data_IF_652131102487
#
_entry.id   IF_652131102487
#
_cell.length_a   1.000
_cell.length_b   1.000
_cell.length_c   1.000
_cell.angle_alpha   90.00
_cell.angle_beta   90.00
_cell.angle_gamma   90.00
#
_symmetry.space_group_name_H-M   'P 1'
#
loop_
_entity.id
_entity.type
_entity.pdbx_description
1 polymer ?
#
# COMPACT_ATOMS: atom_id res chain seq x y z
N UNK A 1 6.57 18.32 -24.19
CA UNK A 1 5.29 17.60 -22.89
C UNK A 1 6.69 17.36 -22.19
N UNK A 2 6.54 17.69 -20.62
CA UNK A 2 6.77 17.37 -19.53
C UNK A 2 6.76 16.56 -19.12
N UNK A 3 7.43 15.16 -18.85
CA UNK A 3 7.35 14.11 -18.38
C UNK A 3 6.32 13.84 -16.75
N UNK A 4 5.45 13.30 -16.98
CA UNK A 4 4.33 13.04 -15.63
C UNK A 4 5.40 12.83 -14.67
N UNK A 5 4.78 13.66 -13.29
CA UNK A 5 5.47 13.58 -12.48
C UNK A 5 5.22 12.31 -11.29
N UNK A 6 6.12 11.84 -10.46
CA UNK A 6 5.91 11.02 -10.04
C UNK A 6 6.78 10.63 -8.39
N UNK A 7 5.95 10.83 -7.10
CA UNK A 7 6.38 10.23 -5.96
C UNK A 7 6.27 9.02 -5.15
N UNK A 8 7.30 8.91 -4.61
CA UNK A 8 7.18 7.07 -3.85
C UNK A 8 6.79 7.88 -2.47
N UNK A 9 5.63 7.01 -1.67
CA UNK A 9 4.80 7.17 -0.50
C UNK A 9 5.05 5.99 0.02
N UNK A 10 5.46 5.69 1.44
CA UNK A 10 5.20 4.29 2.55
C UNK A 10 4.76 4.81 3.53
N UNK A 11 3.87 3.82 3.88
CA UNK A 11 3.58 3.93 5.01
C UNK A 11 4.00 2.96 6.09
N UNK A 12 4.58 4.07 7.54
CA UNK A 12 5.23 2.97 8.68
C UNK A 12 4.49 3.14 9.89
N UNK A 13 5.00 2.40 10.84
CA UNK A 13 4.02 2.15 12.19
C UNK A 13 4.75 1.41 13.00
N UNK A 14 4.55 1.63 14.23
CA UNK A 14 5.40 0.87 15.63
C UNK A 14 6.05 -0.54 15.39
N UNK A 15 5.20 -1.33 14.38
CA UNK A 15 5.13 -2.67 14.31
C UNK A 15 6.03 -2.88 13.23
N UNK A 16 7.02 -2.05 12.50
CA UNK A 16 7.33 -2.09 11.35
C UNK A 16 9.32 -1.65 11.72
N UNK A 17 9.57 -1.52 13.07
CA UNK A 17 10.73 -0.96 13.79
C UNK A 17 11.65 -2.02 13.59
N UNK A 18 11.92 -3.35 13.48
CA UNK A 18 12.09 -4.27 12.94
C UNK A 18 13.00 -4.63 11.97
N UNK A 19 12.12 -3.98 10.44
CA UNK A 19 12.97 -4.28 9.78
C UNK A 19 13.24 -3.09 8.57
N UNK A 20 12.16 -1.64 8.84
CA UNK A 20 12.13 -0.80 8.28
C UNK A 20 13.98 -0.40 7.51
N UNK A 21 14.56 -0.48 8.27
CA UNK A 21 16.35 -0.03 8.19
C UNK A 21 16.50 -0.44 7.21
N UNK A 22 15.74 -2.35 6.67
CA UNK A 22 16.81 -2.73 5.77
C UNK A 22 15.74 -2.72 4.29
N UNK A 23 14.33 -3.20 4.24
CA UNK A 23 13.21 -3.20 3.73
C UNK A 23 13.15 -1.49 2.87
N UNK A 24 13.20 -0.65 3.40
CA UNK A 24 12.83 1.15 2.58
C UNK A 24 14.38 1.15 2.25
N UNK A 25 15.49 1.05 2.34
CA UNK A 25 16.62 1.54 1.61
C UNK A 25 16.26 0.74 0.09
N UNK A 26 16.47 -1.00 0.36
CA UNK A 26 16.22 -1.85 -0.84
C UNK A 26 14.83 -1.17 -2.19
N UNK A 27 13.81 -0.82 -0.93
CA UNK A 27 12.76 -0.46 -1.88
C UNK A 27 13.30 0.76 -2.72
N UNK A 28 13.60 2.00 -2.16
CA UNK A 28 14.56 2.76 -2.91
C UNK A 28 15.11 2.55 -3.74
N UNK A 29 16.11 1.97 -3.74
CA UNK A 29 17.22 1.38 -4.50
C UNK A 29 16.86 0.75 -5.68
N UNK A 30 16.36 0.07 -5.52
CA UNK A 30 15.20 -1.15 -6.91
C UNK A 30 14.92 -0.68 -7.36
N UNK A 31 13.79 0.66 -7.26
CA UNK A 31 13.10 1.05 -8.06
C UNK A 31 13.46 2.25 -9.14
N UNK A 32 14.88 2.89 -8.00
CA UNK A 32 15.59 3.80 -9.10
C UNK A 32 15.18 4.52 -9.83
N UNK A 33 14.18 5.47 -9.56
CA UNK A 33 13.13 6.30 -10.36
C UNK A 33 13.58 7.64 -9.96
N UNK A 34 13.11 8.68 -10.96
CA UNK A 34 13.64 10.28 -10.58
C UNK A 34 12.40 10.66 -10.09
N UNK A 35 11.98 9.92 -8.25
CA UNK A 35 11.02 10.90 -7.45
C UNK A 35 10.95 12.24 -7.40
N UNK A 36 9.95 12.77 -7.71
CA UNK A 36 10.42 14.05 -7.11
C UNK A 36 9.83 14.19 -5.34
N UNK A 37 9.27 13.44 -4.95
CA UNK A 37 9.94 13.41 -3.42
C UNK A 37 9.48 11.84 -2.95
N UNK A 38 10.38 11.20 -1.95
CA UNK A 38 10.28 9.57 -1.76
C UNK A 38 10.02 10.23 -0.09
N UNK A 39 8.85 9.92 0.18
CA UNK A 39 7.90 10.62 1.35
C UNK A 39 7.46 8.82 2.59
N UNK A 40 8.18 9.20 3.89
CA UNK A 40 7.74 8.08 4.96
C UNK A 40 6.26 8.97 5.29
N UNK A 41 5.20 8.42 5.62
CA UNK A 41 3.91 8.69 5.96
C UNK A 41 4.00 7.64 7.48
N UNK A 42 4.11 8.27 8.36
CA UNK A 42 4.17 8.06 9.82
C UNK A 42 2.48 7.45 10.76
N UNK A 43 1.98 6.60 10.86
CA UNK A 43 1.48 6.13 11.88
C UNK A 43 1.21 6.31 13.26
N UNK A 44 0.78 7.58 13.99
CA UNK A 44 1.07 8.14 14.96
C UNK A 44 0.17 7.04 15.94
N UNK A 45 -0.98 6.71 15.16
CA UNK A 45 -2.45 6.40 16.55
C UNK A 45 -2.26 4.96 16.95
N UNK A 46 -2.85 5.06 18.27
CA UNK A 46 -2.43 3.87 18.75
C UNK A 46 -2.90 2.88 18.09
N UNK A 47 -2.28 1.67 18.46
CA UNK A 47 -2.52 0.32 17.69
C UNK A 47 -3.59 -0.12 18.24
N UNK A 48 -4.46 -0.82 17.34
CA UNK A 48 -5.82 -1.43 17.38
C UNK A 48 -5.92 -2.78 16.47
N UNK A 49 -6.92 -3.72 16.79
CA UNK A 49 -7.44 -4.98 15.86
C UNK A 49 -6.10 -5.77 16.17
N UNK A 50 -5.84 -6.36 15.21
CA UNK A 50 -4.41 -7.80 15.02
C UNK A 50 -2.70 -6.67 14.69
N UNK A 51 -3.14 -5.93 15.28
CA UNK A 51 -1.88 -4.62 14.99
C UNK A 51 -1.36 -5.26 16.41
N UNK A 52 -2.27 -4.91 17.57
CA UNK A 52 -1.75 -5.03 18.75
C UNK A 52 -1.34 -6.06 19.48
N UNK A 53 -1.22 -7.29 19.09
CA UNK A 53 -0.27 -8.67 19.08
C UNK A 53 0.43 -9.11 18.33
N UNK A 54 0.93 -8.43 17.33
CA UNK A 54 2.25 -8.56 16.81
C UNK A 54 3.47 -8.58 17.53
N UNK A 55 4.19 -9.53 17.52
CA UNK A 55 5.33 -9.27 17.86
C UNK A 55 6.60 -8.42 17.44
N UNK A 56 7.07 -8.35 18.46
CA UNK A 56 8.40 -6.95 18.32
C UNK A 56 7.84 -5.82 18.17
N UNK A 57 6.99 -5.62 18.22
CA UNK A 57 6.28 -3.66 18.44
C UNK A 57 7.09 -3.15 18.98
N UNK A 58 7.96 -1.84 18.49
CA UNK A 58 8.75 -0.57 18.82
C UNK A 58 7.61 0.23 19.66
N UNK A 59 9.09 1.25 20.50
CA UNK A 59 8.16 2.55 20.71
C UNK A 59 7.99 3.42 19.61
N UNK A 60 7.56 4.69 20.00
CA UNK A 60 7.01 5.42 19.08
C UNK A 60 8.50 6.11 18.83
N UNK A 61 8.95 6.28 20.11
CA UNK A 61 10.64 6.43 20.05
C UNK A 61 11.44 6.09 18.89
N UNK A 62 11.22 4.75 19.04
CA UNK A 62 12.34 3.48 18.16
C UNK A 62 12.37 3.87 16.85
N UNK A 63 10.69 4.13 16.41
CA UNK A 63 10.02 4.56 15.12
C UNK A 63 10.62 5.83 14.33
N UNK A 64 10.45 7.05 15.22
CA UNK A 64 11.28 7.98 14.79
C UNK A 64 13.02 8.13 14.81
N UNK A 65 13.61 7.61 15.61
CA UNK A 65 14.93 7.31 15.09
C UNK A 65 15.59 6.72 14.43
N UNK A 66 14.35 5.34 13.68
CA UNK A 66 14.53 5.03 12.70
C UNK A 66 14.27 5.80 11.25
N UNK A 67 12.92 6.62 11.73
CA UNK A 67 12.47 7.30 10.19
C UNK A 67 14.02 8.39 9.64
N UNK A 68 14.60 9.09 11.18
CA UNK A 68 15.26 10.06 10.97
C UNK A 68 16.83 9.48 10.64
N UNK A 69 17.00 8.15 11.15
CA UNK A 69 18.04 7.41 9.91
C UNK A 69 18.17 7.58 8.85
N UNK A 70 16.47 6.89 8.17
CA UNK A 70 16.78 7.20 6.64
C UNK A 70 16.52 8.72 5.90
N UNK A 71 16.05 9.41 6.81
CA UNK A 71 16.15 10.83 6.00
C UNK A 71 17.54 11.27 6.34
N UNK A 72 18.63 11.34 7.30
CA UNK A 72 19.92 11.99 7.29
C UNK A 72 20.77 11.18 6.52
N UNK A 73 20.80 9.37 5.64
CA UNK A 73 21.40 8.82 4.96
C UNK A 73 20.65 9.11 3.56
N UNK A 74 19.60 10.55 3.29
CA UNK A 74 18.94 10.61 2.50
C UNK A 74 18.39 9.26 1.56
N UNK A 75 17.65 8.49 2.43
CA UNK A 75 17.17 7.22 1.40
C UNK A 75 15.59 7.73 1.13
N UNK A 76 15.08 8.88 1.93
CA UNK A 76 13.90 9.74 2.12
C UNK A 76 14.28 11.09 1.90
N UNK A 77 13.65 11.27 1.32
CA UNK A 77 13.01 13.07 1.07
C UNK A 77 12.38 13.72 2.28
N UNK A 78 11.39 12.96 2.71
CA UNK A 78 10.59 13.59 3.94
C UNK A 78 10.13 12.77 4.45
N UNK A 79 9.63 13.08 6.26
CA UNK A 79 8.86 12.59 7.04
C UNK A 79 7.69 12.98 7.33
N UNK A 80 6.27 12.67 7.28
CA UNK A 80 5.70 13.30 7.54
C UNK A 80 4.51 12.59 8.51
N UNK A 81 4.02 12.92 9.49
CA UNK A 81 2.46 12.28 10.34
C UNK A 81 1.53 12.11 9.67
N UNK A 82 0.45 11.31 9.52
CA UNK A 82 -0.66 11.37 9.48
C UNK A 82 -1.44 12.35 10.48
N UNK A 83 -2.19 13.00 9.45
CA UNK A 83 -2.83 14.01 10.38
C UNK A 83 -4.30 13.80 11.09
N UNK A 84 -4.06 13.34 11.92
CA UNK A 84 -5.35 12.90 12.38
C UNK A 84 -6.16 14.30 13.33
N UNK A 85 -6.10 15.09 13.07
CA UNK A 85 -6.52 16.29 13.32
C UNK A 85 -8.57 16.51 12.94
N UNK A 86 -9.15 16.81 13.58
CA UNK A 86 -10.78 16.07 13.55
C UNK A 86 -11.34 16.89 12.20
N UNK A 87 -10.83 18.06 11.65
CA UNK A 87 -11.00 18.99 10.45
C UNK A 87 -10.90 17.97 9.53
N UNK A 88 -9.70 18.28 9.15
CA UNK A 88 -8.65 17.49 8.35
C UNK A 88 -9.37 16.59 7.88
N UNK A 89 -9.47 15.43 9.18
CA UNK A 89 -10.27 14.08 8.91
C UNK A 89 -11.60 13.81 8.36
N UNK A 90 -12.68 15.13 8.71
CA UNK A 90 -13.91 14.86 8.53
C UNK A 90 -13.95 15.13 7.30
N UNK A 91 -12.78 16.36 6.70
CA UNK A 91 -12.65 16.96 5.06
C UNK A 91 -12.53 16.36 4.14
N UNK A 92 -11.43 14.82 4.29
CA UNK A 92 -10.89 13.98 3.52
C UNK A 92 -12.19 13.31 3.29
N UNK A 93 -12.26 12.62 4.61
CA UNK A 93 -13.35 11.84 4.35
C UNK A 93 -14.75 11.93 3.49
N UNK A 94 -15.14 13.50 3.86
CA UNK A 94 -16.44 13.49 2.70
C UNK A 94 -16.09 13.65 1.47
N UNK A 95 -15.04 14.38 1.66
CA UNK A 95 -14.46 14.10 -0.41
C UNK A 95 -14.06 12.65 -0.58
N UNK A 96 -13.80 11.58 0.18
CA UNK A 96 -13.54 10.40 -0.41
C UNK A 96 -14.88 9.44 -0.40
N UNK A 97 -15.61 9.50 0.41
CA UNK A 97 -16.61 8.93 0.99
C UNK A 97 -18.16 9.12 1.00
N UNK A 98 -18.05 10.50 0.75
CA UNK A 98 -19.20 11.22 0.58
C UNK A 98 -20.09 11.96 1.77
N UNK A 99 -19.70 11.56 2.96
CA UNK A 99 -19.93 11.28 4.63
C UNK A 99 -18.66 11.09 5.45
N UNK A 100 -18.68 12.23 6.27
CA UNK A 100 -17.60 12.05 7.28
C UNK A 100 -17.88 10.36 8.11
N UNK A 101 -17.23 9.31 8.51
CA UNK A 101 -16.77 8.41 9.49
C UNK A 101 -15.69 8.81 11.02
N UNK A 102 -16.39 8.61 11.54
CA UNK A 102 -15.45 8.67 13.00
C UNK A 102 -13.68 7.94 13.06
N UNK A 103 -13.98 6.26 12.19
CA UNK A 103 -13.09 5.31 12.45
C UNK A 103 -12.40 5.85 11.66
N UNK A 104 -10.77 6.38 12.00
CA UNK A 104 -9.49 6.78 11.57
C UNK A 104 -8.83 5.09 10.35
N UNK A 105 -9.44 3.88 11.23
CA UNK A 105 -8.94 2.73 10.85
C UNK A 105 -10.41 1.79 10.85
N UNK A 106 -9.57 0.84 10.32
CA UNK A 106 -10.65 -0.56 10.14
C UNK A 106 -10.76 -1.32 11.41
N UNK A 107 -11.37 -2.36 11.68
CA UNK A 107 -11.14 -3.11 12.71
C UNK A 107 -10.61 -3.94 12.84
N UNK A 108 -9.16 -4.02 11.58
CA UNK A 108 -8.10 -4.94 12.15
C UNK A 108 -7.21 -4.00 12.59
N UNK A 109 -6.82 -2.91 12.34
CA UNK A 109 -6.23 -1.78 12.64
C UNK A 109 -5.34 -1.48 11.62
N UNK A 110 -5.86 -1.68 9.95
CA UNK A 110 -5.37 -0.71 9.26
C UNK A 110 -5.99 0.89 9.16
N UNK A 111 -4.96 1.69 9.12
CA UNK A 111 -5.06 3.37 8.72
C UNK A 111 -5.71 3.53 7.66
N UNK A 112 -7.16 3.42 7.16
CA UNK A 112 -7.66 3.75 6.36
C UNK A 112 -7.55 4.94 5.93
N UNK A 113 -7.25 6.23 6.86
CA UNK A 113 -7.07 7.33 6.90
C UNK A 113 -5.97 7.99 6.37
N UNK A 114 -4.78 7.14 6.91
CA UNK A 114 -3.46 7.03 6.30
C UNK A 114 -3.14 6.68 4.36
N UNK A 115 -4.12 5.71 4.63
CA UNK A 115 -3.73 5.26 2.80
C UNK A 115 -4.26 6.38 2.08
N UNK A 116 -5.36 7.70 2.34
CA UNK A 116 -6.44 8.21 1.57
C UNK A 116 -5.24 9.64 2.09
N UNK A 117 -4.27 9.81 3.51
CA UNK A 117 -3.38 11.30 3.24
C UNK A 117 -2.25 11.14 2.25
N UNK A 118 -1.90 10.13 2.18
CA UNK A 118 -0.92 10.25 1.17
C UNK A 118 -1.35 10.44 -0.11
N UNK A 119 -2.63 9.61 -0.71
CA UNK A 119 -3.04 10.42 -2.29
C UNK A 119 -3.35 11.58 -1.93
N UNK A 120 -4.10 12.88 -0.75
CA UNK A 120 -4.14 13.54 -0.73
C UNK A 120 -2.66 14.92 -0.72
N UNK A 121 -2.08 14.11 -0.53
CA UNK A 121 -0.79 15.01 0.00
C UNK A 121 0.24 14.76 -1.16
N UNK A 122 0.24 14.03 -1.90
CA UNK A 122 0.64 13.83 -3.08
C UNK A 122 0.27 14.79 -4.17
N UNK A 123 1.94 15.83 -4.00
CA UNK A 123 1.24 16.90 -5.37
C UNK A 123 1.77 16.19 -7.07
N UNK A 124 2.47 15.24 -6.78
CA UNK A 124 2.45 14.95 -8.24
C UNK A 124 1.63 14.34 -9.10
N UNK A 125 1.36 13.60 -10.39
CA UNK A 125 0.89 12.94 -11.06
C UNK A 125 0.42 11.69 -11.11
N UNK A 126 1.56 10.79 -10.32
CA UNK A 126 1.24 9.86 -10.17
C UNK A 126 1.83 9.46 -8.69
N UNK A 127 1.43 8.76 -8.04
CA UNK A 127 1.48 8.18 -6.07
C UNK A 127 2.27 6.60 -6.35
N UNK A 128 3.50 6.34 -6.09
CA UNK A 128 3.48 4.86 -5.87
C UNK A 128 3.43 4.48 -4.08
N UNK A 129 3.11 3.67 -3.90
CA UNK A 129 2.77 3.24 -2.78
C UNK A 129 3.12 1.71 -2.36
N UNK A 130 4.38 1.82 -1.61
CA UNK A 130 4.50 0.12 -1.14
C UNK A 130 4.14 0.32 0.60
N UNK A 131 3.53 -1.15 0.97
CA UNK A 131 3.72 -1.28 2.61
C UNK A 131 5.58 -1.56 3.03
N UNK A 132 5.40 -0.85 3.85
CA UNK A 132 7.36 -1.08 4.27
C UNK A 132 7.77 -2.08 4.50
N UNK A 133 7.04 -3.36 4.51
CA UNK A 133 7.14 -4.98 4.16
C UNK A 133 7.91 -5.31 3.21
N UNK A 134 7.48 -4.67 2.02
CA UNK A 134 7.24 -5.26 0.89
C UNK A 134 8.86 -5.51 0.45
N UNK A 135 9.26 -6.38 -0.44
CA UNK A 135 10.13 -6.59 -1.39
C UNK A 135 10.18 -6.72 -2.73
N UNK A 136 11.44 -6.22 -3.54
CA UNK A 136 11.22 -6.33 -5.14
C UNK A 136 12.59 -6.55 -5.29
N UNK A 137 11.96 -7.30 -6.77
CA UNK A 137 13.66 -7.20 -7.94
C UNK A 137 12.91 -5.85 -9.29
N UNK A 138 14.19 -5.71 -9.65
CA UNK A 138 13.92 -4.92 -10.47
C UNK A 138 15.20 -5.49 -12.04
N UNK A 139 15.18 -6.02 -12.87
CA UNK A 139 16.02 -5.98 -13.50
C UNK A 139 16.96 -4.48 -13.70
N UNK A 140 18.84 -4.44 -13.87
CA UNK A 140 19.37 -3.29 -14.19
C UNK A 140 18.59 -2.91 -15.65
N UNK A 141 18.79 -1.69 -15.90
CA UNK A 141 18.07 -1.01 -17.33
C UNK A 141 16.72 -1.18 -17.46
N UNK A 142 16.22 -1.80 -16.58
CA UNK A 142 14.48 -1.64 -16.86
C UNK A 142 13.94 -0.57 -15.51
N UNK A 143 12.49 -0.12 -16.34
CA UNK A 143 11.95 1.07 -15.30
C UNK A 143 10.35 0.60 -15.07
N UNK A 144 10.01 -0.26 -14.50
CA UNK A 144 8.53 -0.70 -14.41
C UNK A 144 7.50 0.61 -14.20
N UNK A 145 7.88 1.12 -13.95
CA UNK A 145 7.04 2.57 -13.62
C UNK A 145 6.72 3.30 -14.59
N UNK A 146 7.73 3.70 -15.72
CA UNK A 146 7.66 4.38 -16.94
C UNK A 146 7.12 3.62 -17.84
N UNK A 147 7.07 1.82 -17.52
CA UNK A 147 6.02 1.18 -18.18
C UNK A 147 5.02 1.07 -17.84
N UNK A 148 4.86 1.50 -16.41
CA UNK A 148 3.35 1.39 -16.04
C UNK A 148 2.93 3.12 -16.35
N UNK A 149 3.23 3.60 -16.10
CA UNK A 149 3.14 5.61 -16.74
C UNK A 149 2.13 5.34 -17.95
N UNK A 150 2.88 4.67 -19.12
CA UNK A 150 3.04 5.17 -20.16
C UNK A 150 1.55 4.04 -20.74
N UNK A 151 1.32 2.95 -20.11
CA UNK A 151 0.62 2.18 -20.18
C UNK A 151 -0.93 2.91 -19.98
N UNK A 152 -1.10 3.36 -18.44
CA UNK A 152 -2.25 4.32 -17.80
C UNK A 152 -2.39 5.75 -19.27
N UNK A 153 -1.08 6.12 -19.71
CA UNK A 153 -1.56 7.19 -20.72
C UNK A 153 -2.24 6.88 -21.88
N UNK A 154 -2.26 5.40 -21.98
CA UNK A 154 -2.68 4.55 -23.25
C UNK A 154 -4.00 3.76 -23.38
N UNK A 155 -4.02 3.72 -22.05
CA UNK A 155 -5.54 3.27 -21.18
C UNK A 155 -5.78 4.03 -20.19
N UNK A 156 -6.89 4.77 -20.84
CA UNK A 156 -7.77 5.84 -19.42
C UNK A 156 -8.64 5.26 -18.32
N UNK A 157 -9.03 4.12 -18.90
CA UNK A 157 -9.57 2.68 -17.89
C UNK A 157 -8.81 2.51 -16.55
N UNK A 158 -7.48 1.96 -16.80
CA UNK A 158 -6.40 1.79 -15.93
C UNK A 158 -6.15 2.60 -15.24
N UNK A 159 -6.69 2.56 -13.58
CA UNK A 159 -6.26 3.07 -12.25
C UNK A 159 -5.00 2.82 -11.92
N UNK A 160 -5.32 1.65 -11.51
CA UNK A 160 -4.03 1.50 -10.66
C UNK A 160 -2.93 -0.13 -11.62
N UNK A 161 -1.94 0.08 -11.37
CA UNK A 161 -0.48 -1.07 -11.72
C UNK A 161 0.29 -1.29 -10.64
N UNK A 162 0.48 -2.24 -10.55
CA UNK A 162 1.88 -3.20 -9.89
C UNK A 162 2.73 -4.04 -10.46
N UNK A 163 3.81 -3.97 -10.63
CA UNK A 163 4.69 -4.89 -11.07
C UNK A 163 4.36 -6.78 -10.83
N UNK A 164 5.17 -7.33 -11.39
CA UNK A 164 4.65 -9.03 -11.57
C UNK A 164 4.73 -9.08 -9.64
N UNK A 165 3.46 -10.31 -9.42
CA UNK A 165 2.86 -10.53 -8.03
C UNK A 165 3.58 -11.57 -8.11
N UNK A 166 4.84 -11.88 -7.50
CA UNK A 166 5.58 -13.06 -7.10
C UNK A 166 6.75 -13.59 -7.99
N UNK A 167 7.88 -13.68 -8.57
CA UNK A 167 8.97 -14.17 -9.29
C UNK A 167 8.34 -14.69 -10.40
N UNK A 168 8.80 -14.43 -11.46
CA UNK A 168 8.57 -15.41 -12.45
C UNK A 168 8.78 -16.88 -13.15
N UNK A 169 7.16 -17.11 -13.33
CA UNK A 169 6.99 -18.65 -14.11
C UNK A 169 8.28 -19.09 -15.68
N UNK A 170 8.30 -20.00 -15.55
CA UNK A 170 8.93 -20.19 -16.91
C UNK A 170 7.76 -20.01 -18.03
N UNK A 171 6.48 -19.59 -17.70
CA UNK A 171 5.28 -19.39 -18.67
C UNK A 171 5.48 -17.70 -19.16
N UNK A 172 5.76 -17.82 -20.10
CA UNK A 172 5.56 -16.34 -20.85
C UNK A 172 4.11 -16.22 -21.00
N UNK A 173 4.11 -14.46 -20.78
CA UNK A 173 2.57 -14.12 -21.36
C UNK A 173 1.95 -13.56 -22.39
N UNK A 174 1.43 -13.13 -23.51
CA UNK A 174 1.60 -12.35 -24.50
C UNK A 174 0.81 -11.48 -24.23
N UNK A 175 0.19 -10.69 -23.22
CA UNK A 175 -0.29 -9.70 -22.75
C UNK A 175 0.54 -8.87 -22.03
N UNK A 176 0.76 -7.58 -21.96
CA UNK A 176 1.83 -6.66 -21.44
C UNK A 176 1.31 -6.70 -19.58
N UNK A 177 -0.31 -7.03 -19.55
CA UNK A 177 -0.73 -6.88 -18.06
C UNK A 177 -1.55 -7.82 -17.69
N UNK A 178 -2.49 -8.14 -16.94
CA UNK A 178 -3.54 -8.96 -16.05
C UNK A 178 -4.49 -8.00 -15.75
N UNK A 179 -5.85 -7.83 -15.81
CA UNK A 179 -6.83 -6.79 -15.84
C UNK A 179 -7.20 -7.49 -14.41
N UNK A 180 -8.05 -6.65 -13.62
CA UNK A 180 -8.32 -6.86 -12.04
C UNK A 180 -9.24 -5.91 -11.90
N UNK A 181 -10.29 -6.29 -11.11
CA UNK A 181 -11.64 -5.22 -10.40
C UNK A 181 -10.93 -5.33 -8.89
N UNK A 182 -10.13 -6.55 -8.75
CA UNK A 182 -9.66 -6.50 -7.05
C UNK A 182 -8.84 -5.20 -7.00
N UNK A 183 -8.80 -4.22 -5.58
CA UNK A 183 -7.31 -3.46 -5.72
C UNK A 183 -6.94 -4.01 -4.98
N UNK A 184 -5.22 -3.96 -4.64
CA UNK A 184 -4.19 -4.65 -3.55
C UNK A 184 -3.64 -3.43 -2.84
N UNK A 185 -3.73 -3.35 -1.52
CA UNK A 185 -3.06 -1.85 -1.23
C UNK A 185 -1.89 -2.08 -0.60
N UNK A 186 -1.07 -3.64 -0.78
CA UNK A 186 0.29 -3.54 -0.32
C UNK A 186 1.57 -2.46 -1.19
N UNK A 187 1.01 -2.79 -2.82
CA UNK A 187 2.45 -2.12 -4.03
C UNK A 187 1.30 -1.92 -5.08
N UNK A 188 1.25 -0.42 -5.45
CA UNK A 188 0.36 0.16 -6.32
C UNK A 188 1.02 1.35 -6.84
N UNK A 189 1.37 1.53 -8.06
CA UNK A 189 0.95 2.93 -8.78
C UNK A 189 -0.19 3.25 -9.26
N UNK A 190 -0.46 4.46 -8.72
CA UNK A 190 -1.91 5.38 -9.12
C UNK A 190 -1.90 6.58 -10.12
N UNK A 191 -2.59 6.91 -10.67
CA UNK A 191 -2.73 8.83 -11.07
C UNK A 191 -4.29 9.06 -10.51
N UNK A 192 -3.03 10.27 -9.81
CA UNK A 192 -3.81 10.73 -8.47
C UNK A 192 -5.21 11.34 -9.05
N UNK A 193 -4.92 12.42 -10.57
CA UNK A 193 -6.20 12.85 -10.87
C UNK A 193 -7.00 12.14 -11.34
N UNK A 194 -6.99 10.86 -11.81
CA UNK A 194 -8.02 9.99 -11.90
C UNK A 194 -8.48 9.09 -10.77
N UNK A 195 -7.89 9.29 -10.13
CA UNK A 195 -8.33 8.49 -8.75
C UNK A 195 -9.06 9.60 -7.46
N UNK A 196 -9.38 10.74 -8.02
CA UNK A 196 -10.00 12.23 -7.40
C UNK A 196 -11.35 12.19 -8.06
N UNK A 197 -11.29 11.79 -9.65
CA UNK A 197 -12.80 11.31 -10.12
C UNK A 197 -13.53 10.36 -10.04
N UNK A 198 -12.83 9.45 -9.72
CA UNK A 198 -13.18 7.99 -8.81
C UNK A 198 -14.14 7.57 -7.78
N UNK A 199 -14.02 8.92 -7.05
CA UNK A 199 -14.34 9.38 -5.41
C UNK A 199 -15.71 9.84 -5.88
N UNK A 200 -16.78 9.66 -5.02
CA UNK A 200 -16.51 8.67 -3.62
C UNK A 200 -16.70 8.23 -3.79
N UNK A 201 -16.10 6.92 -3.03
CA UNK A 201 -15.99 5.74 -2.70
C UNK A 201 -17.01 4.79 -1.68
N UNK A 202 -17.64 3.91 -2.27
CA UNK A 202 -18.45 3.24 -1.19
C UNK A 202 -17.94 3.06 0.11
N UNK A 203 -18.56 3.28 1.06
CA UNK A 203 -18.57 2.40 2.70
C UNK A 203 -18.92 1.03 2.92
N UNK A 204 -17.85 0.60 3.55
CA UNK A 204 -18.47 -0.91 3.91
C UNK A 204 -18.30 -1.41 4.91
N UNK A 205 -19.09 -1.52 6.35
CA UNK A 205 -19.11 -2.18 7.45
C UNK A 205 -19.28 -3.80 7.13
N UNK A 206 -18.73 -4.14 8.34
CA UNK A 206 -19.08 -5.49 8.59
C UNK A 206 -20.29 -6.07 9.11
N UNK A 207 -20.88 -7.70 8.88
CA UNK A 207 -21.69 -7.44 9.69
C UNK A 207 -22.02 -7.37 10.90
N UNK A 208 -22.74 -6.72 11.49
CA UNK A 208 -23.05 -6.43 13.27
C UNK A 208 -23.85 -7.82 13.78
N UNK A 209 -23.86 -7.85 15.04
CA UNK A 209 -24.16 -8.88 15.74
C UNK A 209 -25.51 -8.83 15.43
N UNK A 210 -26.24 -7.70 15.71
CA UNK A 210 -28.08 -7.55 15.27
C UNK A 210 -28.02 -7.10 14.71
N UNK A 211 -28.91 -8.77 13.89
CA UNK A 211 -29.56 -9.06 12.85
C UNK A 211 -30.42 -7.67 11.65
N UNK A 212 -31.04 -6.67 12.54
CA UNK A 212 -31.73 -6.02 12.16
C UNK A 212 -31.01 -4.54 11.95
N UNK A 213 -29.73 -4.44 12.05
CA UNK A 213 -28.76 -3.33 11.60
C UNK A 213 -28.09 -3.94 10.42
N UNK A 214 -27.98 -5.03 9.77
CA UNK A 214 -28.05 -5.45 9.14
C UNK A 214 -28.30 -5.03 7.60
N UNK A 215 -29.97 -5.00 7.87
CA UNK A 215 -30.91 -4.80 6.76
C UNK A 215 -31.00 -2.96 6.66
N UNK A 216 -30.14 -2.13 7.46
CA UNK A 216 -30.76 -0.83 6.98
C UNK A 216 -29.39 -0.34 6.13
N UNK A 217 -30.17 0.84 5.56
CA UNK A 217 -29.45 1.54 4.79
C UNK A 217 -27.76 2.03 5.17
N UNK A 218 -26.44 2.46 4.26
CA UNK A 218 -25.44 2.05 4.65
C UNK A 218 -25.34 3.94 5.58
N UNK A 219 -26.39 4.83 5.25
CA UNK A 219 -26.06 5.81 5.65
C UNK A 219 -26.93 6.07 6.91
N UNK A 220 -27.48 5.32 7.59
CA UNK A 220 -27.65 5.25 9.20
C UNK A 220 -27.23 3.89 9.57
N UNK A 221 -26.46 3.22 8.91
CA UNK A 221 -25.20 2.14 9.32
C UNK A 221 -24.30 3.40 9.77
N UNK A 222 -23.71 4.42 8.75
CA UNK A 222 -22.48 5.42 9.68
C UNK A 222 -23.20 6.06 10.40
N UNK A 223 -24.34 6.38 10.76
CA UNK A 223 -24.79 7.75 11.43
C UNK A 223 -25.03 7.46 12.76
N UNK A 224 -25.43 5.78 12.76
CA UNK A 224 -25.70 4.39 14.37
C UNK A 224 -23.90 4.78 14.41
N UNK A 225 -23.19 4.35 13.52
CA UNK A 225 -21.74 4.04 14.15
C UNK A 225 -21.02 5.20 14.65
N UNK A 226 -20.82 6.36 13.89
CA UNK A 226 -20.31 7.60 14.45
C UNK A 226 -21.05 8.24 15.88
N UNK A 227 -22.27 7.75 16.18
CA UNK A 227 -23.34 8.42 17.01
C UNK A 227 -22.32 7.11 18.35
N UNK A 228 -22.24 5.80 18.29
CA UNK A 228 -22.14 5.15 19.06
C UNK A 228 -20.62 4.62 19.27
N UNK A 229 -20.17 5.33 18.61
CA UNK A 229 -18.55 4.53 18.52
C UNK A 229 -18.38 3.43 18.28
N UNK A 230 -19.60 2.23 17.54
CA UNK A 230 -19.73 1.25 17.81
C UNK A 230 -19.91 0.93 16.29
N UNK A 231 -18.78 0.22 15.26
CA UNK A 231 -18.68 -0.38 13.96
C UNK A 231 -17.46 -1.49 13.94
N UNK A 232 -17.48 -1.97 12.87
CA UNK A 232 -16.68 -2.39 12.42
C UNK A 232 -16.50 -1.93 10.78
N UNK A 233 -15.96 -0.62 10.49
CA UNK A 233 -15.47 -0.29 9.23
C UNK A 233 -14.52 -1.60 8.19
N UNK A 234 -14.65 -1.77 7.32
CA UNK A 234 -14.10 -2.71 6.56
C UNK A 234 -12.57 -1.99 6.09
N UNK A 235 -12.06 -3.18 5.41
CA UNK A 235 -10.64 -2.32 4.79
C UNK A 235 -10.69 -1.40 3.81
N UNK A 236 -10.22 -0.31 3.29
CA UNK A 236 -10.14 0.32 2.84
C UNK A 236 -9.91 -0.16 1.12
N UNK A 237 -9.27 -1.13 1.15
CA UNK A 237 -8.74 -2.18 0.17
C UNK A 237 -10.29 -2.45 -0.79
N UNK A 238 -11.26 -3.10 0.03
CA UNK A 238 -12.46 -3.48 -0.41
C UNK A 238 -13.19 -2.59 -0.47
N UNK A 239 -13.10 -1.49 0.03
CA UNK A 239 -14.18 -0.88 -0.36
C UNK A 239 -14.00 0.55 -1.90
N UNK A 240 -12.55 -0.12 -2.05
CA UNK A 240 -11.85 0.64 -3.53
C UNK A 240 -12.08 -0.20 -4.37
N UNK A 241 -12.49 -1.52 -3.82
CA UNK A 241 -12.64 -3.07 -5.15
C UNK A 241 -13.85 -3.00 -5.45
N UNK A 242 -15.15 -2.80 -4.03
CA UNK A 242 -16.49 -2.61 -4.79
C UNK A 242 -16.45 -1.07 -5.85
N UNK A 243 -15.62 -0.31 -5.65
CA UNK A 243 -16.24 0.89 -6.64
C UNK A 243 -15.49 0.61 -8.21
N UNK A 244 -14.30 -0.20 -7.85
CA UNK A 244 -13.64 -0.61 -9.35
C UNK A 244 -14.63 -1.71 -10.07
N UNK A 245 -15.89 -2.79 -9.57
CA UNK A 245 -16.56 -3.33 -9.88
C UNK A 245 -17.65 -2.45 -10.06
N UNK A 246 -17.97 -0.99 -9.82
CA UNK A 246 -19.40 -0.51 -10.52
C UNK A 246 -19.05 0.25 -11.68
N UNK A 247 -17.19 0.60 -11.85
CA UNK A 247 -17.02 1.48 -13.18
C UNK A 247 -16.31 0.64 -14.07
N UNK A 248 -15.75 1.24 -14.91
CA UNK A 248 -15.16 0.63 -16.14
C UNK A 248 -13.57 0.44 -15.71
N UNK A 249 -13.18 1.83 -14.57
CA UNK A 249 -11.96 1.71 -14.15
C UNK A 249 -11.41 0.36 -13.80
N UNK A 250 -10.11 0.05 -13.78
CA UNK A 250 -9.56 -1.50 -13.53
C UNK A 250 -8.05 -1.16 -12.86
N UNK A 251 -7.26 -2.52 -11.93
CA UNK A 251 -6.05 -2.12 -11.94
C UNK A 251 -5.33 -3.33 -13.24
N UNK A 252 -4.15 -3.19 -13.17
CA UNK A 252 -3.19 -3.79 -14.07
C UNK A 252 -2.02 -4.32 -13.06
N UNK A 253 -1.63 -6.03 -13.57
CA UNK A 253 -0.54 -6.66 -13.16
C UNK A 253 0.31 -6.29 -14.19
N UNK A 254 1.32 -6.36 -14.44
CA UNK A 254 2.39 -6.20 -15.22
C UNK A 254 2.79 -7.65 -15.32
N UNK A 255 2.97 -8.54 -16.38
CA UNK A 255 3.59 -9.82 -16.79
C UNK A 255 5.15 -9.39 -17.12
N UNK A 256 6.04 -8.08 -17.30
CA UNK A 256 7.31 -8.28 -17.21
C UNK A 256 7.64 -9.23 -16.56
N UNK A 257 9.06 -9.95 -16.37
CA UNK A 257 9.60 -10.82 -15.30
C UNK A 257 11.06 -9.63 -14.66
N UNK A 258 10.73 -8.30 -15.27
CA UNK A 258 12.08 -7.85 -15.36
C UNK A 258 11.75 -6.87 -14.16
N UNK A 259 10.52 -6.95 -13.33
CA UNK A 259 10.43 -6.26 -12.15
C UNK A 259 8.88 -7.24 -12.01
N UNK A 260 9.57 -7.77 -10.18
CA UNK A 260 8.22 -8.70 -9.71
C UNK A 260 8.88 -8.23 -8.43
N UNK A 261 7.41 -8.71 -7.45
CA UNK A 261 7.29 -7.94 -5.97
C UNK A 261 7.06 -9.23 -4.86
N UNK A 262 7.58 -9.45 -4.12
CA UNK A 262 7.46 -10.84 -2.41
C UNK A 262 7.03 -9.40 -1.59
N UNK A 263 5.98 -10.75 -1.00
CA UNK A 263 5.45 -10.41 0.33
C UNK A 263 5.37 -11.38 1.74
N UNK A 264 6.63 -10.94 2.59
CA UNK A 264 6.87 -11.60 3.51
C UNK A 264 5.14 -11.22 4.67
N UNK A 265 5.03 -12.41 4.78
CA UNK A 265 4.10 -12.61 6.17
C UNK A 265 4.59 -12.63 7.44
N UNK A 266 5.99 -13.42 7.52
CA UNK A 266 6.60 -13.67 8.89
C UNK A 266 7.59 -12.72 9.30
N UNK A 267 7.43 -12.58 10.38
CA UNK A 267 7.95 -11.43 11.24
C UNK A 267 9.04 -11.84 12.54
N UNK A 268 8.98 -13.42 12.49
CA UNK A 268 9.89 -13.93 13.43
C UNK A 268 11.25 -13.57 13.82
N UNK A 269 12.35 -14.11 14.56
CA UNK A 269 13.93 -13.71 15.11
C UNK A 269 14.67 -14.73 13.40
N UNK A 270 14.33 -15.40 13.04
CA UNK A 270 14.90 -16.52 12.02
C UNK A 270 14.95 -15.41 10.81
N UNK A 271 12.94 -14.59 10.73
CA UNK A 271 13.10 -13.81 9.14
C UNK A 271 13.85 -12.55 9.41
N UNK A 272 13.97 -11.89 10.55
CA UNK A 272 14.88 -10.69 10.82
C UNK A 272 16.26 -10.99 10.75
N UNK A 273 16.62 -12.23 10.79
CA UNK A 273 18.01 -13.00 10.99
C UNK A 273 18.19 -13.16 9.36
N UNK A 274 17.64 -13.72 8.48
CA UNK A 274 17.47 -13.93 7.14
C UNK A 274 17.46 -12.64 6.34
N UNK A 275 16.85 -11.74 6.12
CA UNK A 275 16.42 -10.85 5.61
C UNK A 275 17.50 -9.91 4.86
N UNK A 276 18.44 -9.55 5.07
CA UNK A 276 19.45 -8.90 4.93
C UNK A 276 19.83 -10.24 3.60
N UNK A 277 20.28 -11.53 3.35
CA UNK A 277 20.55 -12.52 2.45
C UNK A 277 19.17 -12.34 1.72
N UNK A 278 18.07 -12.25 1.95
CA UNK A 278 16.77 -12.51 1.05
C UNK A 278 16.69 -11.40 0.35
N UNK A 279 16.96 -9.72 0.68
CA UNK A 279 17.59 -8.89 -0.05
C UNK A 279 18.34 -8.87 -1.49
N UNK A 280 19.64 -9.64 -0.42
CA UNK A 280 20.66 -9.61 -1.27
C UNK A 280 20.51 -10.21 -2.71
N UNK A 281 20.05 -11.75 -2.25
CA UNK A 281 19.23 -12.62 -3.54
C UNK A 281 18.00 -12.08 -4.48
N UNK A 282 17.09 -11.27 -3.55
CA UNK A 282 15.92 -10.32 -4.67
C UNK A 282 16.90 -9.50 -5.96
N UNK A 283 17.71 -8.62 -4.84
CA UNK A 283 18.14 -7.62 -5.93
C UNK A 283 18.88 -8.22 -6.95
N UNK A 284 19.43 -9.60 -6.65
CA UNK A 284 20.63 -10.15 -7.63
C UNK A 284 19.56 -10.96 -8.46
N UNK A 285 17.99 -10.96 -8.40
CA UNK A 285 17.00 -11.69 -9.31
C UNK A 285 17.15 -12.53 -9.39
N UNK A 286 17.87 -13.47 -8.33
CA UNK A 286 17.71 -14.57 -7.52
C UNK A 286 16.42 -14.86 -6.54
N UNK A 287 15.86 -16.20 -6.62
CA UNK A 287 15.08 -17.08 -6.00
C UNK A 287 14.80 -18.42 -5.80
N UNK A 288 14.78 -19.37 -4.93
CA UNK A 288 14.07 -20.86 -5.37
C UNK A 288 13.11 -20.63 -6.06
N UNK A 289 13.54 -22.27 -6.49
CA UNK A 289 12.22 -22.57 -7.28
C UNK A 289 10.93 -22.76 -7.02
N UNK A 290 11.08 -23.04 -6.04
CA UNK A 290 9.77 -22.91 -5.07
C UNK A 290 8.86 -21.76 -4.90
N UNK A 291 9.94 -20.51 -4.78
CA UNK A 291 8.96 -19.34 -4.77
C UNK A 291 8.46 -18.99 -5.93
N UNK A 292 8.62 -19.85 -7.15
CA UNK A 292 8.71 -19.47 -8.58
C UNK A 292 6.65 -18.91 -8.65
N UNK A 293 6.32 -17.72 -9.26
CA UNK A 293 4.44 -17.14 -9.38
C UNK A 293 3.83 -17.36 -7.67
N UNK A 294 4.98 -17.55 -6.31
CA UNK A 294 4.38 -17.34 -5.40
C UNK A 294 4.48 -16.22 -4.90
N UNK A 295 3.53 -14.99 -4.25
CA UNK A 295 3.47 -13.74 -4.32
C UNK A 295 3.92 -13.47 -2.70
N UNK A 296 3.30 -14.51 -2.10
CA UNK A 296 3.62 -14.60 -0.60
C UNK A 296 5.10 -15.15 -0.03
N UNK A 297 6.30 -14.48 0.48
CA UNK A 297 7.53 -15.30 0.65
C UNK A 297 7.10 -16.69 1.46
N UNK A 298 7.79 -17.69 0.82
CA UNK A 298 8.06 -18.95 1.74
C UNK A 298 8.83 -19.05 2.70
N UNK A 299 8.45 -19.29 3.77
CA UNK A 299 10.20 -19.21 4.64
C UNK A 299 11.00 -20.28 4.04
N UNK A 300 10.50 -21.69 4.22
CA UNK A 300 11.20 -22.60 4.37
C UNK A 300 12.11 -23.01 2.62
N UNK A 301 11.31 -21.83 1.85
CA UNK A 301 12.49 -22.10 0.73
C UNK A 301 13.97 -21.01 0.67
N UNK A 302 13.86 -20.05 1.57
CA UNK A 302 14.68 -18.98 1.85
C UNK A 302 15.08 -19.14 3.32
N UNK A 303 15.23 -19.50 4.53
CA UNK A 303 15.79 -20.06 5.60
C UNK A 303 15.26 -21.05 6.33
#
# INVERSE_FOLDING_TARGET
MTNPSCSLWIFVARPDTTFLLQTIPHLVKVNNFPFEEKVLAVDTAPLMGDKVTRPFIGTMEELRECTEKLLQAGVVDRVVDINYDANYHNQVYKKHFGTPIRFTHNYKGYPILGSIFSIEECKSDYMLHFDSDMLMYQQPNHNWIAEAVKLMEENPQMMFVRPLAGPPTNKEKAEPYDVFKTFGSRAYLIDCKRFDKFLPIPILWREYKTAWINSLPNPLKTALSNLTGKGKLDSWEIMVTLKLEQTDYFRANLTNPAAWTLHPKDRSPAFLAALPNIIARIEAGDFPAQQAGEYDLIPEAWY
#
